data_IF_824745087983
#
_entry.id   IF_824745087983
#
_cell.length_a   1.000
_cell.length_b   1.000
_cell.length_c   1.000
_cell.angle_alpha   90.00
_cell.angle_beta   90.00
_cell.angle_gamma   90.00
#
_symmetry.space_group_name_H-M   'P 1'
#
loop_
_entity.id
_entity.type
_entity.pdbx_description
1 polymer ?
#
# COMPACT_ATOMS: atom_id res chain seq x y z
N UNK A 1 -18.10 16.00 8.47
CA UNK A 1 -17.42 16.22 7.07
C UNK A 1 -17.36 15.16 5.94
N UNK A 2 -17.96 15.77 4.69
CA UNK A 2 -18.21 14.27 3.77
C UNK A 2 -16.49 14.24 3.13
N UNK A 3 -16.34 12.57 2.74
CA UNK A 3 -15.07 12.15 2.35
C UNK A 3 -14.47 13.13 1.35
N UNK A 4 -15.30 13.32 0.58
CA UNK A 4 -14.90 14.00 -1.08
C UNK A 4 -13.92 15.41 -0.23
N UNK A 5 -14.50 16.08 0.48
CA UNK A 5 -13.65 17.53 1.70
C UNK A 5 -12.30 16.81 2.12
N UNK A 6 -12.58 15.40 2.89
CA UNK A 6 -11.34 15.30 3.46
C UNK A 6 -10.44 15.18 2.55
N UNK A 7 -10.62 14.21 1.15
CA UNK A 7 -9.64 13.80 -0.11
C UNK A 7 -8.61 15.31 -0.53
N UNK A 8 -9.66 15.97 -0.60
CA UNK A 8 -9.56 17.53 -1.01
C UNK A 8 -8.10 17.99 -0.18
N UNK A 9 -8.49 17.95 0.94
CA UNK A 9 -7.28 18.55 1.97
C UNK A 9 -6.14 17.14 1.97
N UNK A 10 -5.71 16.19 1.85
CA UNK A 10 -4.76 15.12 1.97
C UNK A 10 -4.14 15.68 0.78
N UNK A 11 -4.72 15.52 -0.45
CA UNK A 11 -4.52 15.87 -1.84
C UNK A 11 -3.58 17.59 -1.89
N UNK A 12 -4.23 17.83 -1.43
CA UNK A 12 -3.31 19.15 -1.48
C UNK A 12 -2.16 19.29 -0.16
N UNK A 13 -2.41 18.73 1.15
CA UNK A 13 -1.35 18.41 1.61
C UNK A 13 -0.28 17.75 0.88
N UNK A 14 -0.62 16.62 0.37
CA UNK A 14 0.60 15.79 -0.15
C UNK A 14 1.03 16.47 -0.96
N UNK A 15 0.73 17.43 -2.08
CA UNK A 15 1.11 18.25 -2.91
C UNK A 15 1.91 19.09 -2.94
N UNK A 16 1.53 20.15 -1.62
CA UNK A 16 2.30 20.92 -0.67
C UNK A 16 3.64 20.51 -0.41
N UNK A 17 3.44 19.27 0.30
CA UNK A 17 4.80 18.61 1.24
C UNK A 17 5.50 17.42 0.80
N UNK A 18 5.25 16.78 -0.48
CA UNK A 18 5.42 15.75 -0.98
C UNK A 18 7.23 15.90 -0.93
N UNK A 19 7.78 17.46 -1.44
CA UNK A 19 9.03 17.04 -1.71
C UNK A 19 9.49 17.10 -0.53
N UNK A 20 9.46 17.65 0.44
CA UNK A 20 9.86 17.61 1.79
C UNK A 20 9.92 16.79 2.48
N UNK A 21 8.64 15.73 2.71
CA UNK A 21 8.55 14.24 3.23
C UNK A 21 9.64 13.72 2.47
N UNK A 22 9.68 13.48 1.09
CA UNK A 22 10.71 12.27 0.96
C UNK A 22 12.67 13.06 0.80
N UNK A 23 12.46 14.33 0.67
CA UNK A 23 13.70 14.84 0.77
C UNK A 23 14.43 14.74 2.31
N UNK A 24 13.67 14.94 3.54
CA UNK A 24 13.28 14.54 4.91
C UNK A 24 13.98 12.95 4.80
N UNK A 25 12.82 12.02 4.41
CA UNK A 25 13.18 10.56 4.29
C UNK A 25 14.37 10.16 3.58
N UNK A 26 15.08 11.23 2.79
CA UNK A 26 16.63 10.73 2.38
C UNK A 26 17.44 11.20 3.18
N UNK A 27 17.29 12.31 4.13
CA UNK A 27 18.41 12.50 4.90
C UNK A 27 18.40 11.95 6.12
N UNK A 28 16.86 11.11 6.38
CA UNK A 28 16.85 10.35 7.67
C UNK A 28 15.74 9.67 7.56
N UNK A 29 16.07 8.52 7.61
CA UNK A 29 14.93 7.28 7.19
C UNK A 29 14.23 7.00 8.42
N UNK A 30 15.36 7.43 9.86
CA UNK A 30 14.24 7.35 11.13
C UNK A 30 13.55 8.80 11.52
N UNK A 31 13.37 9.67 10.87
CA UNK A 31 12.48 10.86 11.11
C UNK A 31 11.01 10.72 11.04
N UNK A 32 10.90 11.10 12.58
CA UNK A 32 9.13 11.06 12.79
C UNK A 32 8.55 11.94 12.70
N UNK A 33 7.68 11.85 11.09
CA UNK A 33 6.88 13.07 10.64
C UNK A 33 5.60 12.06 10.06
N UNK A 34 4.78 12.59 10.13
CA UNK A 34 3.59 11.93 9.41
C UNK A 34 3.97 11.71 7.80
N UNK A 35 3.93 10.76 7.24
CA UNK A 35 3.82 10.11 6.28
C UNK A 35 3.58 10.63 5.38
N UNK A 36 2.25 11.09 5.00
CA UNK A 36 1.48 11.93 4.48
C UNK A 36 1.52 13.67 3.88
N UNK A 37 1.11 14.40 5.07
CA UNK A 37 1.56 15.62 5.11
C UNK A 37 2.81 15.95 5.71
N UNK A 38 3.78 15.75 5.93
CA UNK A 38 4.88 16.09 6.59
C UNK A 38 4.85 16.64 8.51
N UNK A 39 3.86 16.66 9.06
CA UNK A 39 3.65 17.74 10.06
C UNK A 39 4.73 16.63 11.42
N UNK A 40 5.03 17.29 12.25
CA UNK A 40 5.99 16.24 13.18
C UNK A 40 5.13 16.15 14.45
N UNK A 41 4.15 16.83 15.03
CA UNK A 41 3.70 17.33 15.99
C UNK A 41 2.20 15.69 15.58
N UNK A 42 1.95 15.47 17.05
CA UNK A 42 0.60 14.90 17.03
C UNK A 42 0.57 13.72 16.28
N UNK A 43 1.59 12.82 16.44
CA UNK A 43 1.82 11.27 15.66
C UNK A 43 0.90 10.84 16.21
N UNK A 44 0.54 9.34 15.15
CA UNK A 44 -0.19 8.46 15.97
C UNK A 44 0.47 7.42 14.93
N UNK A 45 -0.15 5.96 15.15
CA UNK A 45 0.96 5.19 14.53
C UNK A 45 -0.48 4.57 13.36
N UNK A 46 -0.44 5.08 12.61
CA UNK A 46 -1.07 3.66 11.24
C UNK A 46 -0.66 3.20 10.72
N UNK A 47 -1.75 2.01 10.83
CA UNK A 47 -1.52 0.35 10.34
C UNK A 47 -1.05 0.63 8.86
N UNK A 48 0.06 -0.18 8.15
CA UNK A 48 0.34 -0.24 6.69
C UNK A 48 -1.11 -1.05 5.78
N UNK A 49 -1.28 -2.31 6.52
CA UNK A 49 -2.64 -2.86 6.31
C UNK A 49 -3.44 -2.82 7.59
N UNK A 50 -4.96 -2.43 7.01
CA UNK A 50 -5.80 -2.35 8.12
C UNK A 50 -6.16 -3.28 8.95
N UNK A 51 -6.49 -2.89 10.44
CA UNK A 51 -6.51 -4.35 10.77
C UNK A 51 -7.91 -4.95 10.62
N UNK A 52 -8.74 -4.87 9.78
CA UNK A 52 -9.87 -5.15 9.19
C UNK A 52 -9.69 -6.19 8.30
N UNK A 53 -8.13 -5.85 7.46
CA UNK A 53 -7.92 -6.76 6.18
C UNK A 53 -7.80 -8.02 6.50
N UNK A 54 -6.90 -8.80 8.01
CA UNK A 54 -6.94 -10.01 8.43
C UNK A 54 -7.65 -10.49 9.29
N UNK A 55 -8.83 -9.79 9.96
CA UNK A 55 -9.64 -10.18 11.05
C UNK A 55 -8.89 -9.55 12.03
N UNK A 56 -8.01 -8.50 12.59
CA UNK A 56 -7.27 -8.13 13.40
C UNK A 56 -6.61 -9.56 14.25
N UNK A 57 -6.36 -10.56 13.49
CA UNK A 57 -5.96 -11.67 14.02
C UNK A 57 -4.07 -11.58 13.87
N UNK A 58 -3.55 -11.29 15.63
CA UNK A 58 -2.12 -10.72 15.88
C UNK A 58 -0.92 -11.77 15.25
N UNK A 59 -1.55 -12.86 15.02
CA UNK A 59 -0.62 -14.03 14.82
C UNK A 59 -0.58 -13.57 13.08
N UNK A 60 -1.43 -13.05 12.69
CA UNK A 60 -1.10 -13.53 11.14
C UNK A 60 0.47 -12.39 10.78
N UNK A 61 0.84 -12.80 9.95
CA UNK A 61 2.58 -12.35 9.25
C UNK A 61 2.76 -12.54 8.06
N UNK A 62 3.30 -11.32 7.63
CA UNK A 62 3.54 -11.65 6.20
C UNK A 62 5.23 -11.63 5.86
N UNK A 63 6.11 -12.50 5.54
CA UNK A 63 8.04 -12.47 5.06
C UNK A 63 7.96 -12.19 4.12
N UNK A 64 8.78 -10.76 4.23
CA UNK A 64 9.48 -10.11 3.23
C UNK A 64 11.02 -11.00 2.19
N UNK A 65 10.88 -10.90 1.41
CA UNK A 65 11.40 -11.58 0.23
C UNK A 65 13.05 -11.58 0.71
N UNK A 66 13.55 -10.13 0.87
CA UNK A 66 14.81 -9.51 1.25
C UNK A 66 15.71 -10.05 2.27
N UNK A 67 14.75 -10.40 3.24
CA UNK A 67 15.80 -11.02 4.50
C UNK A 67 15.11 -12.47 5.28
N UNK A 68 14.09 -12.88 4.50
CA UNK A 68 13.26 -13.78 5.10
C UNK A 68 13.22 -13.58 6.50
N UNK A 69 12.75 -12.40 7.13
CA UNK A 69 12.17 -11.76 7.71
C UNK A 69 10.49 -11.67 8.56
N UNK A 70 9.65 -12.98 9.06
CA UNK A 70 8.28 -12.65 9.14
C UNK A 70 8.23 -11.38 10.33
N UNK A 71 6.96 -10.94 10.03
CA UNK A 71 6.71 -9.55 10.80
C UNK A 71 4.94 -9.48 10.78
N UNK A 72 4.45 -9.56 12.21
CA UNK A 72 3.09 -9.67 12.15
C UNK A 72 2.36 -8.01 11.94
N UNK A 73 1.14 -8.42 10.91
CA UNK A 73 0.48 -6.93 10.70
C UNK A 73 0.15 -5.87 11.49
N UNK A 74 -0.11 -6.58 12.65
CA UNK A 74 -0.21 -5.46 13.34
C UNK A 74 0.44 -4.78 14.07
N UNK A 75 1.88 -4.71 14.07
CA UNK A 75 3.46 -4.42 14.79
C UNK A 75 3.93 -3.57 13.36
N UNK A 76 3.05 -3.65 12.05
CA UNK A 76 3.41 -2.81 10.84
C UNK A 76 3.07 -1.29 10.66
N UNK A 77 3.55 -0.59 11.70
CA UNK A 77 3.19 0.68 11.47
C UNK A 77 3.46 1.99 11.21
N UNK A 78 3.19 3.03 10.73
CA UNK A 78 4.06 4.18 9.93
C UNK A 78 3.61 5.30 10.79
N UNK A 79 4.55 6.88 11.43
CA UNK A 79 4.13 8.03 11.95
C UNK A 79 3.39 8.66 11.12
N UNK A 80 2.06 8.87 11.24
CA UNK A 80 1.31 9.67 10.54
C UNK A 80 -0.21 10.60 11.66
N UNK A 81 -0.06 12.05 11.61
CA UNK A 81 -1.06 12.44 12.35
C UNK A 81 -2.44 12.18 12.17
N UNK A 82 -3.17 12.60 13.64
CA UNK A 82 -4.53 12.33 13.33
C UNK A 82 -5.38 12.72 12.48
N UNK A 83 -4.90 13.71 11.74
CA UNK A 83 -6.41 14.34 10.45
C UNK A 83 -5.84 13.33 9.51
N UNK A 84 -4.56 12.71 9.29
CA UNK A 84 -4.28 12.32 8.02
C UNK A 84 -4.85 10.55 8.56
N UNK A 85 -4.39 10.20 9.37
CA UNK A 85 -4.69 8.93 10.02
C UNK A 85 -6.52 8.72 10.61
N UNK A 86 -7.02 9.06 11.67
CA UNK A 86 -7.86 9.23 11.85
C UNK A 86 -9.00 9.33 11.36
N UNK A 87 -9.10 10.57 10.64
CA UNK A 87 -10.25 11.23 10.19
C UNK A 87 -10.37 11.21 8.54
N UNK A 88 -9.29 11.45 7.52
CA UNK A 88 -8.62 11.06 6.27
C UNK A 88 -8.92 9.48 5.83
N UNK A 89 -7.72 8.99 6.61
CA UNK A 89 -7.99 7.22 5.73
C UNK A 89 -8.72 6.49 6.58
N UNK A 90 -8.97 6.19 7.98
CA UNK A 90 -10.00 5.86 8.78
C UNK A 90 -11.70 5.74 7.96
N UNK A 91 -11.34 7.20 7.55
CA UNK A 91 -12.79 7.35 7.35
C UNK A 91 -13.02 6.66 5.57
N UNK A 92 -11.81 6.94 4.88
CA UNK A 92 -11.65 6.28 3.52
C UNK A 92 -11.93 4.88 3.64
N UNK A 93 -11.14 3.97 4.70
CA UNK A 93 -11.54 2.52 4.84
C UNK A 93 -12.80 2.65 5.33
N UNK A 94 -13.46 3.28 6.30
CA UNK A 94 -15.17 3.18 6.57
C UNK A 94 -15.80 2.77 5.51
N UNK A 95 -15.75 3.99 4.42
CA UNK A 95 -16.30 3.82 3.15
C UNK A 95 -16.07 2.63 2.42
N UNK A 96 -15.03 2.33 2.26
CA UNK A 96 -14.30 1.05 1.62
C UNK A 96 -15.11 -0.16 1.92
N UNK A 97 -15.16 -0.55 3.46
CA UNK A 97 -15.41 -1.91 3.81
C UNK A 97 -17.46 -1.79 3.95
N UNK A 98 -17.83 -0.67 3.56
CA UNK A 98 -19.29 -0.53 3.48
C UNK A 98 -19.78 -1.32 1.98
N UNK A 99 -19.07 -0.55 1.51
CA UNK A 99 -18.81 -1.03 -0.35
C UNK A 99 -18.69 -2.19 -0.42
N UNK A 100 -17.34 -2.97 0.14
CA UNK A 100 -17.05 -4.22 0.09
C UNK A 100 -18.35 -5.23 1.18
N UNK A 101 -19.15 -4.76 1.80
CA UNK A 101 -20.20 -5.58 2.63
C UNK A 101 -21.46 -5.56 1.62
N UNK A 102 -21.98 -4.91 1.02
CA UNK A 102 -23.30 -4.40 -0.29
C UNK A 102 -22.95 -5.06 -0.89
N UNK A 103 -21.80 -5.03 -2.08
CA UNK A 103 -21.64 -5.56 -3.33
C UNK A 103 -21.72 -7.15 -3.24
N UNK A 104 -22.48 -7.59 -4.56
CA UNK A 104 -22.53 -9.01 -4.62
C UNK A 104 -22.03 -8.97 -6.12
N UNK A 105 -20.83 -9.33 -6.41
CA UNK A 105 -19.96 -9.55 -7.45
C UNK A 105 -21.04 -10.66 -8.53
N UNK A 106 -22.05 -11.14 -8.40
CA UNK A 106 -22.55 -12.13 -9.46
C UNK A 106 -23.60 -11.40 -9.42
N UNK A 107 -24.20 -10.17 -9.22
CA UNK A 107 -25.33 -9.39 -8.94
C UNK A 107 -25.18 -8.03 -10.20
N UNK A 108 -24.44 -7.94 -9.13
CA UNK A 108 -23.84 -6.13 -9.29
C UNK A 108 -22.15 -5.80 -9.46
N UNK A 109 -21.68 -5.55 -10.31
CA UNK A 109 -20.73 -4.10 -10.10
C UNK A 109 -20.04 -3.18 -9.13
N UNK A 110 -19.12 -3.03 -8.93
CA UNK A 110 -19.03 -1.89 -8.47
C UNK A 110 -19.12 -0.68 -9.24
N UNK A 111 -19.31 0.66 -8.84
CA UNK A 111 -19.67 1.65 -9.40
C UNK A 111 -18.42 2.36 -9.48
N UNK A 112 -18.12 3.00 -10.66
CA UNK A 112 -16.70 3.59 -11.26
C UNK A 112 -16.31 4.07 -9.84
N UNK A 113 -16.56 5.50 -9.31
CA UNK A 113 -16.66 5.63 -8.02
C UNK A 113 -16.35 5.17 -7.09
N UNK A 114 -16.52 3.91 -6.71
CA UNK A 114 -16.08 3.09 -5.50
C UNK A 114 -14.63 2.61 -6.31
N UNK A 115 -14.84 2.18 -7.54
CA UNK A 115 -13.39 1.51 -8.06
C UNK A 115 -12.18 2.72 -7.69
N UNK A 116 -12.48 4.02 -7.98
CA UNK A 116 -11.45 4.79 -7.83
C UNK A 116 -11.16 4.97 -6.17
N UNK A 117 -11.79 4.91 -5.58
CA UNK A 117 -11.61 4.38 -3.75
C UNK A 117 -11.08 3.63 -3.57
N UNK A 118 -10.94 2.38 -4.03
CA UNK A 118 -10.76 1.03 -3.72
C UNK A 118 -9.14 1.31 -3.84
N UNK A 119 -8.83 2.07 -5.79
CA UNK A 119 -7.77 2.53 -6.31
C UNK A 119 -6.76 3.14 -5.11
N UNK A 120 -7.41 4.13 -4.95
CA UNK A 120 -6.74 4.87 -4.29
C UNK A 120 -6.40 4.31 -2.40
N UNK A 121 -7.51 3.22 -2.47
CA UNK A 121 -6.52 3.19 -0.74
C UNK A 121 -5.53 1.94 -1.52
N UNK A 122 -5.87 0.89 -2.10
CA UNK A 122 -4.74 0.14 -2.37
C UNK A 122 -3.46 1.03 -3.02
N UNK A 123 -3.08 2.11 -3.70
CA UNK A 123 -2.02 3.11 -3.32
C UNK A 123 -1.40 3.54 -2.38
N UNK A 124 -2.64 3.71 -1.16
CA UNK A 124 -1.89 4.37 -0.18
C UNK A 124 -1.22 2.86 0.58
N UNK A 125 -2.03 1.77 1.05
CA UNK A 125 -0.87 1.09 1.15
C UNK A 125 0.05 0.62 0.67
N UNK A 126 0.50 0.64 -0.85
CA UNK A 126 2.01 0.27 -1.49
C UNK A 126 2.66 1.33 -1.10
N UNK A 127 2.06 3.23 -0.99
CA UNK A 127 2.97 3.92 -0.54
C UNK A 127 3.18 3.40 0.73
N UNK A 128 2.93 3.23 2.00
CA UNK A 128 2.75 3.37 3.32
C UNK A 128 4.23 1.61 2.96
N UNK A 129 3.85 0.76 2.57
CA UNK A 129 4.62 0.18 2.37
C UNK A 129 6.53 0.06 1.58
N UNK A 130 6.46 0.96 0.87
CA UNK A 130 7.69 1.59 0.24
C UNK A 130 7.98 2.44 1.87
N UNK A 131 7.67 3.53 1.94
CA UNK A 131 7.93 4.28 3.13
C UNK A 131 9.07 2.84 4.46
N UNK A 132 7.75 2.02 4.88
CA UNK A 132 8.38 1.22 5.51
C UNK A 132 9.82 0.27 5.40
N UNK A 133 9.60 0.30 4.14
CA UNK A 133 10.51 -0.56 3.39
C UNK A 133 12.19 0.47 3.76
N UNK A 134 11.48 1.75 3.67
CA UNK A 134 12.73 2.45 3.48
C UNK A 134 12.79 3.10 5.13
N UNK A 135 12.41 2.99 6.00
CA UNK A 135 12.54 2.94 7.41
C UNK A 135 13.19 1.64 7.93
N UNK A 136 13.37 0.67 7.51
CA UNK A 136 13.63 -0.93 8.23
C UNK A 136 15.11 -0.62 7.77
N UNK A 137 15.80 -1.31 8.47
CA UNK A 137 17.35 -1.74 8.14
C UNK A 137 17.08 -2.65 8.19
N UNK A 138 18.03 -3.35 7.12
CA UNK A 138 18.49 -4.65 7.03
C UNK A 138 18.98 -5.33 8.02
N UNK A 139 18.30 -6.65 8.52
CA UNK A 139 18.41 -7.23 9.86
C UNK A 139 18.98 -8.87 8.89
N UNK A 140 19.73 -9.47 9.64
CA UNK A 140 20.36 -10.46 9.01
C UNK A 140 19.19 -11.96 9.46
N UNK A 141 19.38 -12.92 8.31
CA UNK A 141 18.94 -13.86 8.37
C UNK A 141 18.94 -14.90 9.54
N UNK A 142 18.41 -16.21 10.36
CA UNK A 142 19.08 -16.74 11.25
C UNK A 142 19.80 -17.63 10.57
N UNK A 143 20.04 -18.28 9.64
CA UNK A 143 20.60 -18.88 8.80
C UNK A 143 21.93 -18.84 7.54
N UNK A 144 21.78 -17.30 7.40
CA UNK A 144 23.31 -16.75 6.69
C UNK A 144 24.15 -16.05 7.35
N UNK A 145 25.61 -15.75 6.79
CA UNK A 145 26.23 -14.57 7.70
C UNK A 145 25.91 -13.54 7.40
N UNK A 146 25.89 -12.91 8.49
CA UNK A 146 25.83 -11.65 8.66
C UNK A 146 26.94 -10.43 8.47
N UNK A 147 26.72 -9.83 7.33
CA UNK A 147 27.22 -9.10 6.61
C UNK A 147 27.51 -7.40 7.46
N UNK A 148 28.40 -7.06 8.39
CA UNK A 148 27.72 -5.54 9.10
C UNK A 148 27.39 -4.42 8.63
N UNK A 149 28.03 -4.24 6.96
CA UNK A 149 27.76 -3.14 6.36
C UNK A 149 26.72 -2.98 5.69
N UNK A 150 25.68 -4.13 5.15
CA UNK A 150 24.84 -4.10 4.82
C UNK A 150 23.55 -3.42 5.61
N UNK A 151 23.81 -3.87 7.12
CA UNK A 151 23.04 -3.43 8.36
C UNK A 151 22.83 -1.55 8.28
N UNK A 152 23.26 -0.89 7.60
CA UNK A 152 23.80 0.90 7.25
C UNK A 152 22.58 0.86 6.12
N UNK A 153 22.01 -0.38 5.49
CA UNK A 153 21.41 0.10 4.52
C UNK A 153 19.85 -0.10 4.41
N UNK A 154 18.57 0.61 4.13
CA UNK A 154 17.57 0.63 3.97
C UNK A 154 17.37 -1.26 3.44
N UNK A 155 16.37 -1.64 3.59
CA UNK A 155 15.45 -3.13 3.26
C UNK A 155 15.64 -2.72 1.29
N UNK A 156 14.87 -1.13 1.10
CA UNK A 156 14.33 -0.67 -0.20
C UNK A 156 15.54 -0.82 -0.69
N UNK A 157 16.75 -0.43 -0.58
CA UNK A 157 17.77 -0.52 -1.52
C UNK A 157 18.32 -1.98 -1.75
N UNK A 158 17.75 -2.82 -1.54
CA UNK A 158 18.35 -4.26 -0.90
C UNK A 158 17.45 -5.00 -2.16
N UNK A 159 15.90 -4.54 -2.15
CA UNK A 159 14.96 -5.59 -2.71
C UNK A 159 15.14 -6.15 -4.33
N UNK A 160 15.63 -5.29 -5.15
CA UNK A 160 15.89 -4.78 -6.55
C UNK A 160 17.46 -4.34 -6.38
N UNK A 161 18.20 -5.12 -7.05
CA UNK A 161 19.76 -5.10 -6.92
C UNK A 161 19.52 -4.02 -8.10
N UNK A 162 18.65 -4.11 -9.00
CA UNK A 162 18.94 -3.04 -10.28
C UNK A 162 18.51 -1.40 -10.26
N UNK A 163 17.57 -1.47 -8.82
CA UNK A 163 17.24 -0.16 -8.38
C UNK A 163 18.80 1.26 -7.63
N UNK A 164 18.88 1.69 -8.31
CA UNK A 164 19.73 2.67 -7.80
C UNK A 164 18.95 3.67 -6.19
N UNK A 165 19.67 3.74 -5.18
CA UNK A 165 18.47 4.64 -4.09
C UNK A 165 17.94 6.11 -4.56
N UNK A 166 19.04 6.55 -5.63
CA UNK A 166 17.56 7.90 -6.31
C UNK A 166 16.89 7.21 -6.69
N UNK A 167 16.58 5.75 -7.34
CA UNK A 167 15.21 5.41 -8.24
C UNK A 167 14.20 5.39 -7.10
N UNK A 168 14.86 4.29 -5.84
CA UNK A 168 13.85 3.98 -5.17
C UNK A 168 13.13 5.81 -3.99
N UNK A 169 13.62 6.61 -4.05
CA UNK A 169 13.36 8.16 -3.27
C UNK A 169 12.07 8.39 -5.23
N UNK A 170 12.50 8.30 -5.84
CA UNK A 170 11.94 9.12 -7.31
C UNK A 170 10.97 7.92 -7.41
N UNK A 171 10.37 7.03 -6.75
CA UNK A 171 8.77 5.83 -6.96
C UNK A 171 8.76 6.22 -5.40
N UNK A 172 9.34 6.54 -4.38
CA UNK A 172 8.35 6.85 -3.71
C UNK A 172 7.78 7.99 -3.42
N UNK A 173 8.39 9.26 -4.48
CA UNK A 173 7.71 10.64 -4.90
C UNK A 173 6.90 10.39 -5.94
N UNK A 174 6.57 9.15 -6.79
CA UNK A 174 5.57 8.93 -7.70
C UNK A 174 4.37 8.40 -7.16
N UNK A 175 4.90 7.60 -6.18
CA UNK A 175 3.43 7.20 -5.27
C UNK A 175 2.89 7.65 -4.69
N UNK A 176 3.84 8.59 -3.87
CA UNK A 176 2.89 9.96 -3.11
C UNK A 176 2.41 10.80 -3.96
N UNK A 177 2.71 11.17 -5.28
CA UNK A 177 2.17 12.00 -6.23
C UNK A 177 0.79 11.44 -6.68
N UNK A 178 0.67 10.00 -6.85
CA UNK A 178 -0.73 9.14 -7.12
C UNK A 178 -1.91 9.64 -6.53
N UNK A 179 -1.64 8.89 -5.16
CA UNK A 179 -2.30 9.80 -4.11
C UNK A 179 -3.19 10.99 -3.97
N UNK A 180 -2.66 11.89 -4.64
CA UNK A 180 -2.56 13.52 -4.84
C UNK A 180 -3.52 13.62 -6.00
N UNK A 181 -3.84 12.25 -6.91
CA UNK A 181 -4.42 12.53 -7.71
C UNK A 181 -6.09 12.20 -7.64
N UNK A 182 -7.06 13.02 -8.21
CA UNK A 182 -8.00 13.43 -7.99
C UNK A 182 -8.81 11.99 -8.83
N UNK A 183 -8.78 11.70 -10.39
CA UNK A 183 -9.06 11.20 -11.51
C UNK A 183 -8.47 10.07 -11.25
N UNK A 184 -9.33 8.81 -10.91
CA UNK A 184 -8.71 7.45 -11.50
C UNK A 184 -8.64 6.28 -12.58
N UNK A 185 -9.75 7.49 -13.46
CA UNK A 185 -10.32 6.65 -14.44
C UNK A 185 -9.27 5.83 -15.42
N UNK A 186 -8.25 6.33 -15.74
CA UNK A 186 -7.57 5.57 -16.60
C UNK A 186 -6.61 4.38 -15.92
N UNK A 187 -7.22 4.12 -14.52
CA UNK A 187 -6.64 2.93 -13.82
C UNK A 187 -7.97 2.31 -13.43
N UNK A 188 -8.79 1.89 -13.96
CA UNK A 188 -9.94 1.53 -13.32
C UNK A 188 -9.98 -0.31 -14.32
N UNK A 189 -9.57 -0.50 -15.30
CA UNK A 189 -8.83 -1.27 -15.76
C UNK A 189 -7.29 -2.24 -15.53
N UNK A 190 -7.16 -1.42 -14.63
CA UNK A 190 -5.62 -2.02 -13.69
C UNK A 190 -5.83 -2.56 -12.55
N UNK A 191 -7.51 -2.46 -12.13
CA UNK A 191 -7.68 -3.17 -11.07
C UNK A 191 -8.35 -4.28 -11.57
N UNK A 192 -8.46 -5.89 -11.19
CA UNK A 192 -8.71 -6.78 -11.40
C UNK A 192 -9.53 -6.88 -10.02
N UNK A 193 -11.31 -7.16 -10.13
CA UNK A 193 -11.91 -7.68 -8.54
C UNK A 193 -12.46 -8.92 -8.90
N UNK A 194 -11.93 -9.64 -7.85
CA UNK A 194 -12.90 -11.58 -8.55
C UNK A 194 -13.16 -11.57 -6.77
N UNK A 195 -14.71 -12.53 -7.26
CA UNK A 195 -15.24 -13.60 -6.46
C UNK A 195 -13.92 -14.40 -5.68
N UNK A 196 -13.75 -14.40 -4.45
CA UNK A 196 -13.34 -15.87 -4.14
C UNK A 196 -13.59 -17.08 -3.23
N UNK A 197 -13.05 -18.05 -2.76
CA UNK A 197 -13.72 -18.98 -1.87
C UNK A 197 -12.78 -19.19 -0.87
N UNK A 198 -11.60 -18.97 -1.03
CA UNK A 198 -10.86 -19.04 0.02
C UNK A 198 -10.98 -18.65 0.94
N UNK A 199 -10.90 -19.50 2.15
CA UNK A 199 -11.06 -19.04 3.79
C UNK A 199 -10.11 -17.94 4.23
N UNK A 200 -8.83 -18.14 3.59
CA UNK A 200 -7.41 -17.63 4.03
C UNK A 200 -7.56 -16.35 3.80
N UNK A 201 -6.68 -15.61 4.82
CA UNK A 201 -6.35 -14.31 3.94
C UNK A 201 -4.64 -14.27 3.39
N UNK A 202 -4.74 -13.67 1.80
CA UNK A 202 -3.61 -13.53 1.43
C UNK A 202 -3.15 -12.47 1.25
N UNK A 203 -2.26 -11.72 0.87
CA UNK A 203 -1.57 -10.73 0.31
C UNK A 203 -0.06 -10.71 -0.03
N UNK A 204 0.16 -10.52 -1.45
CA UNK A 204 1.18 -10.63 -1.82
C UNK A 204 1.36 -8.86 -2.34
N UNK A 205 2.77 -8.62 -2.65
CA UNK A 205 2.90 -7.31 -2.94
C UNK A 205 4.40 -7.59 -3.68
N UNK A 206 4.53 -6.70 -5.26
CA UNK A 206 5.66 -6.58 -5.60
C UNK A 206 6.19 -4.84 -5.57
N UNK A 207 7.20 -4.85 -4.89
CA UNK A 207 7.49 -3.28 -5.09
C UNK A 207 7.39 -2.55 -6.46
N UNK A 208 6.38 -1.39 -6.55
CA UNK A 208 5.94 -0.65 -7.67
C UNK A 208 5.35 -1.42 -9.00
N UNK A 209 5.14 -2.71 -8.51
CA UNK A 209 4.34 -3.34 -9.80
C UNK A 209 3.03 -3.63 -9.54
N UNK A 210 2.49 -4.13 -8.53
CA UNK A 210 1.50 -5.01 -8.23
C UNK A 210 1.15 -5.42 -6.57
N UNK A 211 -0.30 -5.07 -6.14
CA UNK A 211 -0.91 -5.78 -5.02
C UNK A 211 -1.80 -6.33 -5.45
N UNK A 212 -1.65 -7.51 -4.44
CA UNK A 212 -2.72 -8.90 -4.49
C UNK A 212 -3.31 -8.53 -3.14
N UNK A 213 -4.99 -8.52 -2.73
CA UNK A 213 -5.34 -8.47 -1.53
C UNK A 213 -6.72 -9.45 -1.50
N UNK A 214 -6.20 -11.16 -1.01
CA UNK A 214 -7.76 -11.82 -0.99
C UNK A 214 -8.08 -11.06 0.59
N UNK A 215 -9.39 -10.56 0.51
CA UNK A 215 -10.26 -10.49 1.55
C UNK A 215 -11.39 -11.65 2.11
N UNK A 216 -11.57 -13.14 2.63
CA UNK A 216 -12.23 -13.75 2.90
C UNK A 216 -13.70 -13.08 3.50
N UNK A 217 -13.45 -12.40 4.32
CA UNK A 217 -14.85 -11.60 5.02
C UNK A 217 -16.28 -11.08 4.15
N UNK A 218 -15.20 -10.91 2.53
CA UNK A 218 -16.17 -10.14 2.11
C UNK A 218 -16.06 -11.16 0.70
N UNK A 219 -15.69 -12.45 0.49
CA UNK A 219 -15.47 -13.03 -0.49
C UNK A 219 -14.70 -12.47 -1.56
N UNK A 220 -13.85 -11.62 -1.38
CA UNK A 220 -13.24 -10.71 -2.61
C UNK A 220 -11.85 -10.83 -2.87
N UNK A 221 -11.27 -10.83 -3.54
CA UNK A 221 -9.73 -10.45 -3.85
C UNK A 221 -9.58 -9.46 -4.91
N UNK A 222 -8.54 -8.51 -4.85
CA UNK A 222 -8.18 -7.33 -5.42
C UNK A 222 -6.85 -7.67 -5.83
N UNK A 223 -6.49 -7.13 -7.13
CA UNK A 223 -5.34 -7.36 -7.84
C UNK A 223 -5.08 -5.72 -8.33
N UNK A 224 -4.08 -5.46 -8.07
CA UNK A 224 -4.16 -4.04 -8.92
C UNK A 224 -2.71 -3.56 -9.14
N UNK A 225 -2.50 -3.57 -10.42
CA UNK A 225 -1.21 -3.04 -11.57
C UNK A 225 -0.58 -1.49 -10.94
N UNK A 226 0.10 -0.95 -10.25
CA UNK A 226 0.41 0.00 -9.82
C UNK A 226 0.82 1.26 -11.00
N UNK A 227 1.96 0.39 -12.05
CA UNK A 227 2.46 1.12 -13.06
C UNK A 227 2.05 0.68 -14.55
N UNK A 228 1.46 -0.16 -14.63
CA UNK A 228 0.69 -0.12 -15.75
C UNK A 228 -1.17 0.08 -16.07
N UNK A 229 -0.82 0.42 -17.27
CA UNK A 229 -2.58 0.69 -17.57
C UNK A 229 -3.03 0.14 -18.74
N UNK A 230 -4.29 -0.31 -18.71
CA UNK A 230 -4.85 -1.27 -19.92
C UNK A 230 -6.01 -0.87 -20.63
N UNK A 231 -5.68 -1.04 -21.84
CA UNK A 231 -7.41 -0.15 -22.85
C UNK A 231 -7.92 -1.27 -22.52
N UNK A 232 -8.29 -2.73 -22.39
CA UNK A 232 -9.25 -3.48 -21.73
C UNK A 232 -8.56 -4.44 -20.41
N UNK A 233 -10.23 -4.68 -19.62
CA UNK A 233 -9.75 -5.31 -19.22
C UNK A 233 -9.36 -6.80 -19.11
N UNK A 234 -9.61 -7.44 -20.42
CA UNK A 234 -9.08 -8.97 -20.25
C UNK A 234 -7.35 -8.91 -20.62
N UNK A 235 -6.93 -8.00 -20.97
CA UNK A 235 -5.50 -7.67 -21.31
C UNK A 235 -5.29 -7.92 -19.75
N UNK A 236 -5.58 -7.05 -18.88
CA UNK A 236 -4.78 -6.97 -17.43
C UNK A 236 -5.59 -8.46 -17.04
N UNK A 237 -6.00 -8.87 -17.12
CA UNK A 237 -6.89 -9.95 -16.30
C UNK A 237 -5.56 -11.66 -17.17
N UNK A 238 -5.78 -11.05 -18.03
CA UNK A 238 -4.79 -12.41 -18.61
C UNK A 238 -3.00 -12.02 -17.84
N UNK A 239 -2.21 -11.26 -17.75
CA UNK A 239 -1.26 -10.52 -17.41
C UNK A 239 -1.64 -10.78 -15.67
N UNK A 240 -2.92 -10.93 -15.26
CA UNK A 240 -2.56 -11.53 -13.84
C UNK A 240 -2.74 -12.83 -13.39
N UNK A 241 -3.38 -13.37 -13.94
CA UNK A 241 -3.12 -15.07 -14.13
C UNK A 241 -1.49 -15.51 -14.42
N UNK A 242 -1.13 -14.90 -15.07
CA UNK A 242 0.53 -15.12 -15.40
C UNK A 242 1.49 -14.88 -14.08
N UNK A 243 0.87 -13.95 -13.42
CA UNK A 243 1.36 -13.70 -12.10
C UNK A 243 1.07 -14.53 -11.07
N UNK A 244 -0.34 -14.52 -10.82
CA UNK A 244 0.01 -15.43 -9.55
C UNK A 244 -0.19 -16.73 -9.90
N UNK A 245 -0.06 -17.57 -10.79
CA UNK A 245 0.17 -18.76 -11.26
C UNK A 245 1.91 -18.80 -10.77
N UNK A 246 2.75 -18.28 -10.52
CA UNK A 246 4.44 -17.80 -10.35
C UNK A 246 4.13 -17.99 -8.93
N UNK A 247 3.84 -16.71 -8.28
CA UNK A 247 3.32 -16.23 -6.97
C UNK A 247 2.48 -16.93 -5.65
N UNK A 248 1.59 -17.45 -6.32
CA UNK A 248 0.74 -18.02 -5.50
C UNK A 248 0.34 -19.53 -5.35
#
# INVERSE_FOLDING_TARGET
MKLTSRLIDLRKNIRNNQRVIVDKLKTNHNLNLCVFCGIENNLTKEHILPQWVYDRNPKRIFTTNTNGISQTYNKSVLPCCSSCNNEILGHLEYVIQDKLKDVDLELNCFEYKDIELIILWLETITYKLQVMDIRRKFKKDKNSEFIPYLSDFPISFLQDLSLSPSKVFSNLRKSLKKISIKSKTNRINSLLVFKTKNPDFHFIHSSNNFIFLELPKYEIALFYFLNKEFRTHKDAHDKCINILDKEY
#
